data_IF_545657256107
#
_entry.id   IF_545657256107
#
_cell.length_a   1.000
_cell.length_b   1.000
_cell.length_c   1.000
_cell.angle_alpha   90.00
_cell.angle_beta   90.00
_cell.angle_gamma   90.00
#
_symmetry.space_group_name_H-M   'P 1'
#
loop_
_entity.id
_entity.type
_entity.pdbx_description
1 polymer ?
#
# COMPACT_ATOMS: atom_id res chain seq x y z
N UNK A 1 14.87 -13.34 -14.88
CA UNK A 1 15.44 -14.25 -15.72
C UNK A 1 17.45 -13.36 -16.19
N UNK A 2 17.98 -14.05 -16.76
CA UNK A 2 19.57 -13.85 -17.07
C UNK A 2 19.33 -12.97 -18.17
N UNK A 3 19.48 -11.72 -18.91
CA UNK A 3 19.49 -10.98 -19.60
C UNK A 3 21.28 -10.70 -20.40
N UNK A 4 20.79 -10.06 -21.70
CA UNK A 4 19.80 -9.36 -22.03
C UNK A 4 18.49 -10.67 -22.57
N UNK A 5 17.52 -10.09 -22.60
CA UNK A 5 16.34 -11.29 -22.71
C UNK A 5 15.43 -10.22 -24.46
N UNK A 6 15.11 -11.21 -25.42
CA UNK A 6 14.54 -10.48 -26.47
C UNK A 6 12.54 -11.36 -26.21
N UNK A 7 11.79 -10.58 -26.23
CA UNK A 7 10.71 -10.85 -25.82
C UNK A 7 9.83 -10.40 -27.80
N UNK A 8 9.25 -11.99 -28.05
CA UNK A 8 8.97 -12.16 -29.43
C UNK A 8 7.13 -12.26 -29.47
N UNK A 9 6.93 -12.54 -28.03
CA UNK A 9 5.72 -12.14 -28.36
C UNK A 9 5.18 -11.77 -26.87
N UNK A 10 3.61 -11.80 -26.34
CA UNK A 10 3.39 -11.10 -25.27
C UNK A 10 1.78 -11.60 -25.17
N UNK A 11 1.49 -12.23 -24.43
CA UNK A 11 -0.23 -12.55 -24.62
C UNK A 11 -1.14 -12.40 -23.08
N UNK A 12 -1.97 -11.57 -23.39
CA UNK A 12 -2.80 -10.79 -24.39
C UNK A 12 -1.66 -9.97 -25.09
N UNK A 13 -1.53 -9.48 -26.27
CA UNK A 13 -0.84 -8.76 -27.08
C UNK A 13 -1.61 -7.10 -27.08
N UNK A 14 -0.77 -6.04 -26.80
CA UNK A 14 -0.92 -4.46 -27.37
C UNK A 14 -1.31 -4.23 -28.42
N UNK A 15 -2.30 -4.38 -28.58
CA UNK A 15 -2.98 -3.27 -29.60
C UNK A 15 -4.21 -2.37 -29.17
N UNK A 16 -5.03 -1.77 -30.29
CA UNK A 16 -5.68 -0.81 -30.44
C UNK A 16 -6.89 -2.00 -30.74
N UNK A 17 -8.02 -1.53 -29.78
CA UNK A 17 -9.33 -1.89 -29.79
C UNK A 17 -10.52 -0.49 -29.73
N UNK A 18 -11.78 -1.21 -31.12
CA UNK A 18 -12.72 -0.48 -31.12
C UNK A 18 -12.53 0.65 -31.72
N UNK A 19 -14.11 1.01 -31.75
CA UNK A 19 -14.45 2.54 -32.74
C UNK A 19 -13.29 3.85 -32.14
N UNK A 20 -13.01 3.82 -30.93
CA UNK A 20 -11.98 4.80 -30.26
C UNK A 20 -10.96 4.79 -30.46
N UNK A 21 -9.68 3.76 -30.90
CA UNK A 21 -8.85 3.05 -31.12
C UNK A 21 -8.03 3.05 -29.61
N UNK A 22 -8.65 2.69 -28.70
CA UNK A 22 -8.06 2.55 -27.06
C UNK A 22 -6.82 1.74 -27.18
N UNK A 23 -6.04 1.77 -26.95
CA UNK A 23 -4.89 0.97 -27.02
C UNK A 23 -4.76 0.10 -25.24
N UNK A 24 -4.63 -0.89 -25.44
CA UNK A 24 -5.15 -1.91 -23.82
C UNK A 24 -3.84 -3.10 -24.08
N UNK A 25 -3.72 -3.43 -23.18
CA UNK A 25 -2.92 -4.72 -22.65
C UNK A 25 -0.85 -4.33 -22.63
N UNK A 26 -1.03 -2.85 -22.20
CA UNK A 26 0.48 -2.41 -22.40
C UNK A 26 1.19 -2.98 -21.40
N UNK A 27 2.49 -2.58 -21.74
CA UNK A 27 3.45 -2.72 -19.96
C UNK A 27 4.30 -1.98 -20.38
N UNK A 28 5.00 -1.30 -18.90
CA UNK A 28 5.98 -0.70 -19.03
C UNK A 28 7.00 -1.16 -17.89
N UNK A 29 8.29 -0.36 -19.12
CA UNK A 29 10.01 -0.80 -18.05
C UNK A 29 9.96 -0.18 -17.09
N UNK A 30 10.46 -0.39 -16.08
CA UNK A 30 10.90 0.50 -14.70
C UNK A 30 9.70 1.43 -14.60
N UNK A 31 8.79 1.11 -13.99
CA UNK A 31 7.68 1.83 -13.85
C UNK A 31 8.26 3.15 -12.68
N UNK A 32 7.81 4.50 -12.93
CA UNK A 32 8.40 5.25 -11.55
C UNK A 32 6.90 6.19 -11.23
N UNK A 33 7.24 6.45 -10.02
CA UNK A 33 6.21 7.56 -9.53
C UNK A 33 6.72 8.71 -9.94
N UNK A 34 8.18 9.12 -10.42
CA UNK A 34 8.26 10.56 -11.49
C UNK A 34 7.56 10.61 -12.29
N UNK A 35 6.97 9.77 -12.89
CA UNK A 35 6.37 9.84 -14.04
C UNK A 35 4.98 10.45 -13.35
N UNK A 36 4.35 11.07 -12.09
CA UNK A 36 3.21 11.22 -12.00
C UNK A 36 1.75 10.35 -11.76
N UNK A 37 1.17 10.67 -12.37
CA UNK A 37 -0.22 9.64 -12.89
C UNK A 37 -0.36 9.28 -14.51
N UNK A 38 1.07 9.52 -15.24
CA UNK A 38 1.33 9.24 -16.63
C UNK A 38 2.07 7.63 -16.37
N UNK A 39 1.29 7.06 -17.75
CA UNK A 39 1.22 5.25 -17.61
C UNK A 39 1.14 4.49 -19.00
N UNK A 40 1.41 3.55 -19.14
CA UNK A 40 1.48 3.01 -20.59
C UNK A 40 1.11 1.12 -20.46
N UNK A 41 0.02 1.28 -19.62
CA UNK A 41 -0.86 0.27 -19.63
C UNK A 41 -2.06 -0.06 -20.38
N UNK A 42 -2.92 1.02 -20.38
CA UNK A 42 -4.43 1.31 -20.95
C UNK A 42 -4.36 2.93 -21.23
N UNK A 43 -5.21 3.16 -22.90
CA UNK A 43 -5.18 4.35 -22.91
C UNK A 43 -6.50 4.80 -22.60
N UNK A 44 -7.25 4.41 -21.82
CA UNK A 44 -8.41 4.77 -21.31
C UNK A 44 -8.36 4.88 -19.24
N UNK A 45 -7.02 4.27 -18.80
CA UNK A 45 -6.99 4.14 -17.55
C UNK A 45 -7.84 4.72 -16.40
N UNK A 46 -7.64 6.63 -16.62
CA UNK A 46 -8.27 7.40 -16.18
C UNK A 46 -9.81 7.62 -16.34
N UNK A 47 -10.53 6.91 -17.06
CA UNK A 47 -11.90 7.40 -17.50
C UNK A 47 -11.88 8.88 -17.97
N UNK A 48 -12.96 9.61 -17.21
CA UNK A 48 -13.13 11.01 -17.49
C UNK A 48 -12.40 12.43 -16.81
N UNK A 49 -11.26 11.20 -15.73
CA UNK A 49 -9.45 11.97 -15.20
C UNK A 49 -9.10 11.96 -16.38
N UNK A 50 -8.57 11.01 -17.47
CA UNK A 50 -7.56 10.85 -18.18
C UNK A 50 -7.37 11.82 -19.47
N UNK A 51 -6.47 11.79 -20.30
CA UNK A 51 -6.25 9.94 -20.50
C UNK A 51 -4.60 9.52 -19.82
N UNK A 52 -4.01 10.44 -19.35
CA UNK A 52 -2.47 10.13 -18.95
C UNK A 52 -2.08 8.73 -19.61
N UNK A 53 -1.97 9.00 -20.49
CA UNK A 53 -1.90 7.30 -21.01
C UNK A 53 -0.10 8.31 -22.03
N UNK A 54 0.87 7.62 -21.86
CA UNK A 54 1.63 7.86 -22.59
C UNK A 54 2.12 7.07 -23.98
N UNK A 55 1.72 6.83 -25.22
CA UNK A 55 2.17 5.40 -25.75
C UNK A 55 3.82 4.89 -25.98
N UNK A 56 5.18 5.84 -25.61
CA UNK A 56 5.96 5.86 -25.08
C UNK A 56 6.65 4.94 -23.84
N UNK A 57 5.64 5.21 -23.01
CA UNK A 57 5.65 3.64 -22.07
C UNK A 57 4.93 2.58 -22.03
N UNK A 58 4.58 2.58 -23.21
CA UNK A 58 3.92 1.15 -23.48
C UNK A 58 4.65 0.50 -24.53
N UNK A 59 5.52 -0.18 -24.05
CA UNK A 59 6.46 -0.99 -24.75
C UNK A 59 6.27 -2.33 -24.77
N UNK A 60 5.30 -2.87 -25.02
CA UNK A 60 4.41 -4.22 -25.51
C UNK A 60 3.62 -3.58 -26.38
N UNK A 61 3.54 -2.45 -26.92
CA UNK A 61 2.57 -2.05 -28.43
C UNK A 61 3.30 -2.83 -29.37
N UNK A 62 2.26 -3.78 -30.31
CA UNK A 62 2.42 -4.64 -31.55
C UNK A 62 4.11 -5.40 -31.18
N UNK A 63 4.63 -5.83 -30.15
CA UNK A 63 5.75 -6.91 -29.96
C UNK A 63 4.74 -7.65 -30.52
N UNK A 64 6.44 -8.37 -31.73
CA UNK A 64 6.15 -9.35 -32.79
C UNK A 64 7.87 -10.11 -33.10
N UNK A 65 7.53 -11.56 -33.51
CA UNK A 65 9.19 -12.09 -33.90
C UNK A 65 9.57 -10.96 -35.07
N UNK A 66 8.82 -10.31 -35.97
CA UNK A 66 9.54 -9.09 -36.56
C UNK A 66 10.01 -7.76 -35.82
N UNK A 67 9.05 -7.31 -34.90
CA UNK A 67 9.20 -6.41 -33.98
C UNK A 67 9.31 -6.93 -32.66
N UNK A 68 10.39 -7.36 -32.31
CA UNK A 68 11.00 -8.13 -30.85
C UNK A 68 11.21 -6.36 -29.77
N UNK A 69 10.58 -7.10 -28.68
CA UNK A 69 10.75 -6.41 -27.59
C UNK A 69 12.49 -6.66 -27.27
N UNK A 70 13.44 -5.70 -27.19
CA UNK A 70 14.79 -5.72 -26.15
C UNK A 70 14.84 -5.17 -24.62
N UNK A 71 15.14 -6.14 -23.90
CA UNK A 71 15.18 -5.94 -22.59
C UNK A 71 16.46 -6.27 -22.30
N UNK A 72 17.06 -5.09 -21.85
CA UNK A 72 18.39 -4.85 -21.14
C UNK A 72 18.40 -5.47 -19.21
N UNK A 73 19.52 -5.98 -19.37
CA UNK A 73 19.83 -6.62 -18.16
C UNK A 73 19.62 -5.53 -16.85
N UNK A 74 19.25 -5.15 -15.80
CA UNK A 74 18.68 -4.08 -15.05
C UNK A 74 17.61 -3.59 -15.29
N UNK A 75 16.37 -4.50 -15.59
CA UNK A 75 15.44 -3.92 -15.96
C UNK A 75 14.17 -4.66 -15.03
N UNK A 76 12.85 -4.23 -15.28
CA UNK A 76 11.83 -5.03 -14.88
C UNK A 76 10.82 -4.48 -15.60
N UNK A 77 10.45 -5.08 -16.47
CA UNK A 77 8.95 -5.56 -17.34
C UNK A 77 7.71 -5.86 -16.82
N UNK A 78 6.96 -4.89 -16.43
CA UNK A 78 5.16 -4.72 -15.83
C UNK A 78 4.46 -5.00 -16.93
N UNK A 79 4.35 -6.10 -17.28
CA UNK A 79 2.66 -6.64 -18.02
C UNK A 79 1.65 -6.08 -17.52
N UNK A 80 0.26 -6.11 -18.02
CA UNK A 80 -0.96 -5.89 -18.04
C UNK A 80 -1.56 -6.22 -18.69
N UNK A 81 -3.06 -6.90 -17.88
CA UNK A 81 -4.18 -7.48 -19.10
C UNK A 81 -5.24 -6.25 -18.76
N UNK A 82 -5.79 -5.46 -19.62
CA UNK A 82 -6.65 -4.85 -19.20
C UNK A 82 -8.14 -5.10 -18.88
N UNK A 83 -9.26 -4.77 -18.58
CA UNK A 83 -10.71 -4.71 -18.25
C UNK A 83 -11.25 -4.37 -19.75
N UNK A 84 -12.19 -5.18 -20.23
CA UNK A 84 -12.96 -4.58 -21.79
C UNK A 84 -14.12 -3.86 -21.62
N UNK A 85 -14.25 -3.30 -20.45
CA UNK A 85 -14.90 -1.62 -20.38
C UNK A 85 -13.91 -0.50 -19.84
N UNK A 86 -13.93 0.56 -20.71
CA UNK A 86 -12.87 1.46 -20.78
C UNK A 86 -13.59 2.14 -19.98
N UNK A 87 -12.51 3.07 -19.48
CA UNK A 87 -12.38 4.34 -18.01
C UNK A 87 -13.26 3.23 -17.01
N UNK A 88 -12.67 2.15 -16.52
CA UNK A 88 -13.34 1.49 -15.26
C UNK A 88 -12.62 1.92 -14.16
N UNK A 89 -12.87 1.27 -12.91
CA UNK A 89 -12.16 1.74 -11.59
C UNK A 89 -12.10 0.38 -10.81
N UNK A 90 -11.02 -0.44 -11.12
CA UNK A 90 -9.95 -0.20 -11.61
C UNK A 90 -9.72 -0.79 -13.18
N UNK A 91 -8.90 -0.31 -14.37
CA UNK A 91 -8.84 -0.41 -15.16
C UNK A 91 -8.14 -1.93 -15.77
N UNK A 92 -7.51 -2.37 -14.58
CA UNK A 92 -6.70 -2.99 -14.90
C UNK A 92 -6.92 -4.46 -14.41
N UNK A 93 -7.24 -5.79 -15.08
CA UNK A 93 -7.56 -6.73 -14.28
C UNK A 93 -6.26 -8.13 -13.80
N UNK A 94 -5.22 -7.85 -14.54
CA UNK A 94 -4.24 -8.21 -13.55
C UNK A 94 -2.81 -7.94 -14.41
N UNK A 95 -1.77 -7.84 -13.60
CA UNK A 95 -0.19 -7.76 -13.98
C UNK A 95 0.89 -8.43 -13.43
N UNK A 96 1.45 -8.91 -14.27
CA UNK A 96 3.13 -9.66 -13.67
C UNK A 96 4.06 -8.89 -14.11
N UNK A 97 5.26 -9.13 -13.01
CA UNK A 97 6.59 -8.97 -13.57
C UNK A 97 7.49 -9.50 -13.46
N UNK A 98 8.15 -9.27 -15.28
CA UNK A 98 9.67 -9.92 -15.42
C UNK A 98 10.89 -9.16 -15.22
N UNK A 99 11.70 -9.76 -14.08
CA UNK A 99 13.01 -9.39 -13.96
C UNK A 99 14.03 -9.65 -14.73
N UNK A 100 14.97 -8.60 -15.50
CA UNK A 100 16.21 -8.94 -16.24
C UNK A 100 17.29 -8.39 -15.77
N UNK A 101 17.93 -9.94 -15.01
CA UNK A 101 19.42 -9.72 -14.22
C UNK A 101 20.53 -9.71 -15.02
N UNK A 102 21.70 -9.21 -14.96
CA UNK A 102 22.92 -9.48 -15.70
C UNK A 102 23.54 -10.64 -15.71
N UNK A 103 23.47 -11.94 -14.08
CA UNK A 103 23.68 -12.87 -13.65
C UNK A 103 22.39 -13.80 -13.01
N UNK A 104 22.81 -14.86 -12.70
CA UNK A 104 21.60 -15.59 -11.96
C UNK A 104 21.70 -14.93 -10.48
N UNK A 105 20.52 -14.92 -10.04
CA UNK A 105 20.50 -14.79 -8.61
C UNK A 105 20.32 -16.00 -7.70
N UNK A 106 21.36 -15.62 -6.91
CA UNK A 106 21.49 -16.97 -5.38
C UNK A 106 19.84 -17.73 -5.70
N UNK A 107 19.54 -18.88 -5.02
CA UNK A 107 18.44 -19.39 -5.07
C UNK A 107 17.66 -18.99 -3.94
N UNK A 108 16.67 -18.64 -3.55
CA UNK A 108 16.08 -17.70 -2.60
C UNK A 108 16.18 -16.83 -2.71
N UNK A 109 16.26 -16.20 -3.75
CA UNK A 109 16.80 -14.49 -3.62
C UNK A 109 15.10 -13.93 -3.67
N UNK A 110 14.98 -12.95 -3.05
CA UNK A 110 14.21 -11.85 -3.69
C UNK A 110 13.95 -11.08 -5.04
N UNK A 111 13.47 -10.55 -5.35
CA UNK A 111 13.31 -9.66 -6.77
C UNK A 111 13.26 -8.58 -6.23
N UNK A 112 14.31 -7.87 -6.62
CA UNK A 112 14.39 -6.67 -6.54
C UNK A 112 12.97 -5.68 -6.76
N UNK A 113 12.94 -4.26 -6.39
CA UNK A 113 11.52 -3.56 -6.58
C UNK A 113 11.51 -3.48 -8.21
N UNK A 114 10.17 -3.39 -8.71
CA UNK A 114 9.83 -3.23 -9.96
C UNK A 114 9.91 -1.94 -10.46
N UNK A 115 10.17 -0.96 -9.41
CA UNK A 115 10.10 0.65 -9.78
C UNK A 115 11.68 0.90 -9.90
N UNK A 116 11.71 1.94 -10.46
CA UNK A 116 13.07 2.81 -10.55
C UNK A 116 14.43 1.47 -11.68
N UNK A 117 15.07 2.16 -11.86
CA UNK A 117 16.26 1.27 -12.39
C UNK A 117 17.38 0.75 -11.67
N UNK A 118 17.66 0.97 -10.34
CA UNK A 118 18.11 -0.31 -9.16
C UNK A 118 17.45 -1.69 -9.55
N UNK A 119 17.65 -2.62 -9.37
CA UNK A 119 17.55 -4.47 -10.16
C UNK A 119 18.85 -4.99 -9.08
N UNK A 120 19.90 -4.34 -8.34
CA UNK A 120 20.96 -4.80 -7.59
C UNK A 120 19.61 -6.22 -6.46
N UNK A 121 20.11 -7.31 -6.18
CA UNK A 121 19.67 -8.53 -5.45
C UNK A 121 20.68 -7.94 -4.39
N UNK A 122 19.67 -7.66 -3.25
CA UNK A 122 19.76 -7.33 -1.99
C UNK A 122 19.37 -8.07 -0.71
N UNK A 123 18.88 -9.23 -0.91
CA UNK A 123 18.03 -10.10 -0.07
C UNK A 123 17.77 -11.29 -0.60
N UNK A 124 17.83 -12.42 0.33
CA UNK A 124 17.20 -14.03 0.29
C UNK A 124 16.53 -14.12 1.56
N UNK A 125 15.51 -15.15 1.11
CA UNK A 125 14.80 -15.84 2.10
C UNK A 125 15.47 -16.34 3.56
N UNK A 126 16.74 -17.05 3.24
CA UNK A 126 17.42 -17.07 4.38
C UNK A 126 17.93 -16.21 5.40
N UNK A 127 17.72 -15.33 5.29
CA UNK A 127 18.04 -13.85 5.81
C UNK A 127 17.11 -13.61 6.98
N UNK A 128 15.54 -14.05 6.29
CA UNK A 128 14.56 -13.80 7.41
C UNK A 128 14.38 -14.14 8.78
N UNK A 129 14.85 -13.19 9.67
CA UNK A 129 14.57 -13.44 11.38
C UNK A 129 13.10 -13.57 11.87
N UNK A 130 12.84 -14.63 11.89
CA UNK A 130 11.76 -15.36 12.70
C UNK A 130 11.84 -15.15 13.51
N UNK A 131 12.80 -14.67 14.89
CA UNK A 131 12.47 -14.00 16.07
C UNK A 131 11.75 -13.49 16.33
N UNK A 132 11.63 -12.33 15.19
CA UNK A 132 10.66 -10.84 15.48
C UNK A 132 8.96 -11.42 15.48
N UNK A 133 8.83 -12.60 14.93
CA UNK A 133 7.78 -12.37 14.55
C UNK A 133 6.92 -13.24 16.04
N UNK A 134 5.84 -12.94 16.63
CA UNK A 134 5.16 -13.68 17.88
C UNK A 134 4.60 -14.92 17.39
N UNK A 135 4.53 -15.95 18.44
CA UNK A 135 3.54 -16.54 17.91
C UNK A 135 2.44 -16.67 19.48
N UNK A 136 1.26 -16.00 18.84
CA UNK A 136 0.11 -15.57 19.26
C UNK A 136 -0.97 -16.51 19.27
N UNK A 137 -2.34 -16.77 20.11
CA UNK A 137 -3.00 -17.80 20.02
C UNK A 137 -3.95 -17.13 18.80
N UNK A 138 -4.30 -18.33 17.98
CA UNK A 138 -5.15 -17.64 16.98
C UNK A 138 -6.86 -17.36 17.64
N UNK A 139 -7.15 -16.49 17.68
CA UNK A 139 -8.72 -15.85 18.05
C UNK A 139 -9.68 -16.02 17.03
N UNK A 140 -11.12 -15.74 17.99
CA UNK A 140 -12.25 -16.14 16.83
C UNK A 140 -12.12 -15.17 16.06
N UNK A 141 -12.64 -15.35 14.69
CA UNK A 141 -12.51 -14.87 13.39
C UNK A 141 -10.93 -14.42 12.59
N UNK A 142 -9.64 -15.61 13.29
CA UNK A 142 -8.72 -15.36 12.32
C UNK A 142 -8.72 -16.38 10.85
N UNK A 143 -8.36 -15.34 10.28
CA UNK A 143 -8.16 -15.88 8.49
C UNK A 143 -7.77 -17.36 8.52
N UNK A 144 -8.38 -17.77 7.03
CA UNK A 144 -7.58 -18.78 6.51
C UNK A 144 -6.03 -18.64 6.29
N UNK A 145 -5.17 -19.22 6.72
CA UNK A 145 -3.76 -18.51 5.95
C UNK A 145 -3.79 -18.71 4.51
N UNK A 146 -4.27 -19.34 4.22
CA UNK A 146 -4.03 -19.65 2.61
C UNK A 146 -5.07 -18.30 1.75
N UNK A 147 -6.35 -18.07 2.27
CA UNK A 147 -6.81 -16.75 2.15
C UNK A 147 -6.34 -15.21 2.13
N UNK A 148 -5.72 -15.70 3.04
CA UNK A 148 -4.36 -14.54 3.10
C UNK A 148 -3.32 -14.29 2.37
N UNK A 149 -2.69 -15.77 2.01
CA UNK A 149 -1.58 -16.21 0.96
C UNK A 149 -1.98 -15.22 -0.32
N UNK A 150 -3.27 -15.98 -0.58
CA UNK A 150 -3.27 -15.50 -1.96
C UNK A 150 -3.66 -14.09 -1.98
N UNK A 151 -3.80 -13.28 -1.30
CA UNK A 151 -3.72 -11.50 -1.77
C UNK A 151 -2.72 -10.92 -1.56
N UNK A 152 -1.94 -11.70 -1.19
CA UNK A 152 -0.09 -10.94 -1.46
C UNK A 152 0.73 -11.59 -2.36
N UNK A 153 -0.13 -13.12 -3.70
CA UNK A 153 0.47 -13.89 -4.26
C UNK A 153 0.90 -12.87 -5.59
N UNK A 154 0.05 -12.38 -5.92
CA UNK A 154 0.28 -11.23 -7.25
C UNK A 154 1.12 -10.19 -7.01
N UNK A 155 1.75 -8.89 -7.86
CA UNK A 155 2.65 -7.84 -7.22
C UNK A 155 1.48 -6.84 -7.66
N UNK A 156 1.62 -6.07 -6.35
CA UNK A 156 1.14 -4.85 -6.33
C UNK A 156 1.29 -3.45 -6.93
N UNK A 157 0.41 -3.26 -7.62
CA UNK A 157 0.90 -1.91 -8.49
C UNK A 157 0.36 -1.08 -7.67
N UNK A 158 1.18 0.28 -7.12
CA UNK A 158 1.13 1.01 -6.50
C UNK A 158 2.11 2.46 -6.79
N UNK A 159 2.79 2.87 -7.90
CA UNK A 159 3.65 3.40 -8.10
C UNK A 159 3.29 4.58 -8.54
N UNK A 160 1.63 5.16 -8.29
CA UNK A 160 1.60 6.39 -8.46
C UNK A 160 0.59 6.96 -7.12
N UNK A 161 1.74 7.86 -6.83
CA UNK A 161 0.99 8.85 -5.47
C UNK A 161 -0.40 9.71 -5.51
N UNK A 162 -1.45 9.20 -5.89
CA UNK A 162 -2.42 10.28 -5.68
C UNK A 162 -3.50 9.18 -5.79
N UNK A 163 -4.46 9.76 -5.59
CA UNK A 163 -5.70 9.27 -5.35
C UNK A 163 -6.41 8.53 -6.75
N UNK A 164 -5.94 8.75 -7.73
CA UNK A 164 -6.17 8.30 -9.24
C UNK A 164 -5.69 7.18 -9.34
N UNK A 165 -4.50 6.81 -8.53
CA UNK A 165 -3.68 5.34 -8.45
C UNK A 165 -4.27 3.94 -8.41
N UNK A 166 -5.87 4.37 -7.90
CA UNK A 166 -6.70 3.17 -7.95
C UNK A 166 -7.19 2.83 -8.69
N UNK A 167 -6.82 3.17 -10.23
CA UNK A 167 -7.28 3.10 -11.62
C UNK A 167 -6.47 1.97 -12.24
N UNK A 168 -4.93 2.01 -11.79
CA UNK A 168 -4.06 1.22 -12.06
C UNK A 168 -3.63 -0.06 -10.84
N UNK A 169 -4.92 -0.36 -9.89
CA UNK A 169 -4.67 -1.59 -9.24
C UNK A 169 -5.37 -2.58 -9.62
N UNK A 170 -4.83 -3.80 -10.49
CA UNK A 170 -5.08 -4.65 -11.38
C UNK A 170 -6.51 -5.43 -9.81
N UNK A 171 -7.53 -5.37 -10.36
CA UNK A 171 -8.86 -6.35 -9.85
C UNK A 171 -8.31 -7.42 -9.07
N UNK A 172 -7.72 -8.25 -9.72
CA UNK A 172 -7.00 -9.33 -9.21
C UNK A 172 -5.72 -9.27 -8.36
N UNK A 173 -5.06 -8.61 -8.48
CA UNK A 173 -3.49 -8.34 -7.24
C UNK A 173 -3.72 -7.67 -6.30
N UNK A 174 -4.76 -6.84 -6.16
CA UNK A 174 -5.02 -5.92 -5.02
C UNK A 174 -6.04 -5.06 -4.95
N UNK A 175 -6.49 -4.67 -3.70
CA UNK A 175 -7.71 -4.32 -3.97
C UNK A 175 -7.47 -3.14 -4.52
N UNK A 176 -9.10 -2.18 -4.89
CA UNK A 176 -8.58 -0.83 -5.51
C UNK A 176 -8.61 0.26 -4.70
N UNK A 177 -9.33 0.69 -3.15
CA UNK A 177 -9.39 1.54 -2.16
C UNK A 177 -8.95 1.12 -0.99
N UNK A 178 -8.16 2.32 -0.64
CA UNK A 178 -7.03 2.65 0.16
C UNK A 178 -7.61 1.55 1.47
N UNK A 179 -9.04 1.65 1.92
CA UNK A 179 -9.08 1.21 3.40
C UNK A 179 -8.59 -0.35 2.69
N UNK A 180 -9.30 -1.10 2.14
CA UNK A 180 -9.58 -2.60 1.57
C UNK A 180 -8.00 -2.86 1.15
N UNK A 181 -6.93 -2.25 1.28
CA UNK A 181 -6.04 -2.30 0.92
C UNK A 181 -5.20 -1.84 2.28
N UNK A 182 -5.14 -1.24 2.80
CA UNK A 182 -5.34 -1.57 4.39
C UNK A 182 -5.14 -2.83 5.50
N UNK A 183 -6.72 -2.64 5.11
CA UNK A 183 -7.46 -3.91 6.00
C UNK A 183 -6.61 -5.13 5.56
N UNK A 184 -5.99 -5.59 4.31
CA UNK A 184 -5.39 -6.64 3.75
C UNK A 184 -4.06 -6.93 4.45
N UNK A 185 -3.52 -5.72 4.16
CA UNK A 185 -1.79 -5.89 5.11
C UNK A 185 -1.97 -6.06 6.51
N UNK A 186 -3.59 -5.22 7.19
CA UNK A 186 -3.22 -5.70 8.72
C UNK A 186 -3.66 -7.17 9.13
N UNK A 187 -4.73 -8.04 7.97
CA UNK A 187 -4.87 -9.12 8.08
C UNK A 187 -3.43 -10.23 7.99
N UNK A 188 -2.74 -9.74 6.69
CA UNK A 188 -1.22 -10.18 6.56
C UNK A 188 -0.12 -10.48 7.94
N UNK A 189 0.08 -9.01 8.22
CA UNK A 189 0.73 -8.65 9.37
C UNK A 189 0.65 -9.64 10.80
N UNK A 190 -0.88 -9.28 11.17
CA UNK A 190 -1.05 -10.10 11.94
C UNK A 190 -1.24 -11.25 11.84
N UNK A 191 -1.69 -12.40 11.00
CA UNK A 191 -1.86 -13.28 11.11
C UNK A 191 -0.41 -14.31 10.96
N UNK A 192 0.69 -13.77 10.29
CA UNK A 192 2.16 -13.87 10.47
C UNK A 192 2.70 -13.86 12.23
N UNK A 193 1.77 -12.72 12.98
CA UNK A 193 1.69 -12.96 14.38
C UNK A 193 1.14 -14.26 15.34
N UNK A 194 0.58 -15.04 14.39
CA UNK A 194 0.11 -16.29 15.18
C UNK A 194 1.00 -17.39 15.65
N UNK A 195 0.33 -18.13 16.33
CA UNK A 195 1.55 -19.60 16.10
C UNK A 195 1.19 -20.60 15.74
N UNK A 196 1.53 -19.76 14.12
CA UNK A 196 1.45 -20.98 13.20
C UNK A 196 3.03 -21.42 13.32
N UNK A 197 3.30 -22.84 12.77
CA UNK A 197 4.94 -22.79 12.56
C UNK A 197 5.24 -21.97 11.49
N UNK A 198 6.78 -22.04 11.40
CA UNK A 198 7.56 -21.84 10.64
C UNK A 198 7.23 -22.00 8.62
N UNK A 199 7.48 -23.14 8.92
CA UNK A 199 6.95 -23.68 7.12
C UNK A 199 5.48 -23.21 6.90
N UNK A 200 4.40 -23.26 7.70
CA UNK A 200 3.12 -22.81 7.37
C UNK A 200 3.13 -20.96 7.21
N UNK A 201 4.36 -20.51 7.82
CA UNK A 201 3.83 -18.73 7.61
C UNK A 201 5.12 -18.61 6.41
N UNK A 202 5.94 -19.84 5.95
CA UNK A 202 6.52 -19.55 5.28
C UNK A 202 6.39 -18.35 3.94
N UNK A 203 5.13 -19.21 3.13
CA UNK A 203 4.42 -18.08 2.02
C UNK A 203 4.15 -16.78 1.99
N UNK A 204 3.24 -16.88 3.09
CA UNK A 204 3.04 -15.52 3.50
C UNK A 204 4.08 -14.70 3.72
N UNK A 205 4.93 -14.61 4.85
CA UNK A 205 5.94 -14.21 4.90
C UNK A 205 6.97 -13.74 3.67
N UNK A 206 7.16 -14.88 3.17
CA UNK A 206 7.60 -14.13 1.32
C UNK A 206 7.23 -13.20 0.72
N UNK A 207 5.65 -13.85 0.61
CA UNK A 207 4.78 -12.75 -0.16
C UNK A 207 4.98 -10.88 0.53
N UNK A 208 4.72 -11.03 1.88
CA UNK A 208 4.40 -9.71 2.56
C UNK A 208 5.47 -9.00 2.11
N UNK A 209 6.83 -9.46 2.92
CA UNK A 209 8.78 -8.85 2.53
C UNK A 209 8.65 -9.02 1.66
N UNK A 210 8.21 -9.58 -0.15
CA UNK A 210 8.12 -9.13 -1.24
C UNK A 210 7.52 -7.42 -1.89
N UNK A 211 6.27 -7.33 -1.01
CA UNK A 211 5.71 -6.29 -0.80
C UNK A 211 6.35 -5.20 -0.56
N UNK A 212 6.81 -5.49 0.93
CA UNK A 212 7.37 -4.61 1.55
C UNK A 212 9.48 -3.63 0.34
N UNK A 213 9.56 -5.06 0.00
CA UNK A 213 10.78 -4.39 -1.27
C UNK A 213 10.16 -3.96 -2.05
N UNK A 214 9.35 -4.62 -2.88
CA UNK A 214 8.70 -3.49 -3.94
C UNK A 214 8.25 -1.90 -3.39
N UNK A 215 7.35 -1.77 -2.61
CA UNK A 215 7.30 -0.58 -1.70
C UNK A 215 8.30 0.64 -1.63
N UNK A 216 9.23 -0.07 -0.78
CA UNK A 216 10.70 0.54 -0.03
C UNK A 216 11.38 1.22 -1.59
N UNK A 217 10.90 0.39 -2.74
CA UNK A 217 11.82 0.89 -4.26
C UNK A 217 10.74 2.11 -4.41
N UNK A 218 9.83 1.81 -4.62
CA UNK A 218 8.82 2.87 -5.12
C UNK A 218 9.12 4.40 -3.94
N UNK A 219 9.52 4.22 -3.09
CA UNK A 219 9.57 5.64 -1.88
C UNK A 219 11.48 5.78 -2.51
N UNK A 220 12.12 4.37 -2.36
CA UNK A 220 13.36 5.55 -3.24
C UNK A 220 13.29 6.03 -4.12
N UNK A 221 12.54 5.45 -5.14
CA UNK A 221 12.67 6.46 -6.67
C UNK A 221 11.32 7.70 -6.29
N UNK A 222 10.82 8.50 -5.32
CA UNK A 222 10.61 9.28 -5.03
C UNK A 222 9.20 9.55 -4.83
N UNK A 223 8.39 7.94 -4.35
CA UNK A 223 7.04 7.94 -4.39
C UNK A 223 6.58 8.45 -3.05
N UNK A 224 5.43 8.87 -2.64
CA UNK A 224 4.82 8.91 -1.32
C UNK A 224 3.19 8.99 -1.41
N UNK A 225 2.97 8.65 -0.36
CA UNK A 225 1.22 8.22 0.14
C UNK A 225 0.98 9.51 0.81
N UNK A 226 0.19 10.34 0.17
CA UNK A 226 -0.26 11.78 0.85
C UNK A 226 -1.30 11.12 1.67
N UNK A 227 -1.40 12.24 2.51
CA UNK A 227 -3.02 12.04 3.47
C UNK A 227 -4.47 12.67 2.01
N UNK A 228 -4.97 11.59 1.92
CA UNK A 228 -5.96 11.58 0.95
C UNK A 228 -7.06 10.98 1.30
N UNK A 229 -7.46 11.11 2.67
CA UNK A 229 -8.95 10.50 2.84
C UNK A 229 -8.82 9.15 3.19
N UNK A 230 -9.53 8.17 2.53
CA UNK A 230 -9.61 6.42 2.72
C UNK A 230 -8.69 6.01 1.29
N UNK A 231 -7.41 6.82 0.79
CA UNK A 231 -6.96 6.43 -0.19
C UNK A 231 -5.31 5.71 -0.51
N UNK A 232 -4.48 6.28 0.66
CA UNK A 232 -3.36 6.29 0.13
C UNK A 232 -2.82 5.34 1.70
N UNK A 233 -3.56 5.24 2.44
CA UNK A 233 -2.98 4.37 4.19
C UNK A 233 -2.51 2.97 4.25
N UNK A 234 -1.79 2.18 4.70
CA UNK A 234 -1.51 1.33 4.71
C UNK A 234 0.39 1.21 4.20
N UNK A 235 0.77 1.59 3.82
CA UNK A 235 1.85 1.30 2.88
C UNK A 235 3.58 1.39 3.83
N UNK A 236 3.01 2.00 5.10
CA UNK A 236 4.27 1.96 5.46
C UNK A 236 4.64 0.62 6.11
N UNK A 237 3.91 0.06 6.95
CA UNK A 237 3.78 -1.20 7.17
C UNK A 237 4.83 -2.06 6.85
N UNK A 238 4.12 -2.62 5.57
CA UNK A 238 5.04 -3.54 5.10
C UNK A 238 6.46 -3.34 4.82
N UNK A 239 7.17 -2.06 5.03
CA UNK A 239 8.11 -1.79 4.70
C UNK A 239 9.09 -1.53 6.01
N UNK A 240 8.38 -1.28 6.85
CA UNK A 240 8.88 -1.89 8.22
C UNK A 240 9.23 -2.87 8.54
N UNK A 241 8.20 -3.75 8.31
CA UNK A 241 8.19 -5.19 8.47
C UNK A 241 9.37 -6.44 8.08
N UNK A 242 9.23 -5.43 6.74
CA UNK A 242 10.53 -6.50 5.96
C UNK A 242 11.90 -5.74 6.37
N UNK A 243 11.88 -4.39 6.72
CA UNK A 243 13.42 -3.81 7.38
C UNK A 243 13.67 -4.49 8.48
N UNK A 244 12.69 -4.68 9.57
CA UNK A 244 12.85 -5.91 10.84
C UNK A 244 13.64 -7.06 10.45
N UNK A 245 12.57 -7.67 9.43
CA UNK A 245 12.86 -9.37 9.43
C UNK A 245 14.57 -9.64 8.77
N UNK A 246 14.35 -8.14 7.50
CA UNK A 246 15.66 -8.53 7.25
C UNK A 246 17.09 -8.28 7.41
N UNK A 247 16.40 -7.20 8.69
CA UNK A 247 17.68 -6.37 9.41
C UNK A 247 18.19 -5.40 8.33
N UNK A 248 17.79 -4.88 7.45
CA UNK A 248 17.48 -3.61 6.77
C UNK A 248 17.57 -2.24 7.13
N UNK A 249 18.74 -1.62 7.74
CA UNK A 249 18.32 0.08 8.05
C UNK A 249 17.95 1.03 7.11
N UNK A 250 18.44 0.60 5.94
CA UNK A 250 17.79 1.85 4.49
C UNK A 250 16.14 1.80 4.94
N UNK A 251 15.38 0.31 4.79
CA UNK A 251 14.00 0.23 4.50
C UNK A 251 13.54 0.76 6.29
N UNK A 252 14.36 0.66 7.09
CA UNK A 252 14.21 1.23 8.78
C UNK A 252 13.85 2.74 8.61
N UNK A 253 15.22 3.04 7.81
CA UNK A 253 15.08 4.53 7.84
C UNK A 253 13.99 5.46 6.93
N UNK A 254 13.61 4.76 5.93
CA UNK A 254 12.69 5.30 5.26
C UNK A 254 10.99 5.65 5.96
N UNK A 255 10.70 4.70 6.91
CA UNK A 255 9.79 4.66 7.93
C UNK A 255 9.93 5.30 8.87
N UNK A 256 11.01 5.89 9.66
CA UNK A 256 11.11 6.68 10.39
C UNK A 256 10.40 8.32 9.72
N UNK A 257 9.26 8.40 10.30
CA UNK A 257 8.68 9.49 9.99
C UNK A 257 8.93 10.85 10.59
N UNK A 258 10.60 11.29 11.57
CA UNK A 258 10.79 12.22 11.22
C UNK A 258 12.49 12.25 10.45
N UNK A 259 12.40 11.55 9.56
CA UNK A 259 12.79 11.11 8.68
C UNK A 259 12.60 12.34 7.34
N UNK A 260 11.37 10.68 7.37
CA UNK A 260 10.61 10.91 5.69
C UNK A 260 9.23 10.69 6.37
N UNK A 261 8.34 11.93 6.04
CA UNK A 261 7.26 12.33 6.48
C UNK A 261 6.33 12.66 4.70
N UNK A 262 6.38 10.79 4.41
CA UNK A 262 5.74 10.72 3.17
C UNK A 262 4.58 9.44 2.89
N UNK A 263 4.07 8.97 4.40
CA UNK A 263 3.28 8.26 5.06
C UNK A 263 1.78 8.86 4.90
N UNK A 264 0.67 8.32 4.96
CA UNK A 264 -0.55 9.19 5.02
C UNK A 264 -0.69 9.13 6.26
N UNK A 265 -0.23 7.48 6.98
CA UNK A 265 -0.33 7.34 8.24
C UNK A 265 0.44 8.22 9.48
N UNK A 266 1.11 8.62 9.41
CA UNK A 266 1.95 10.21 9.72
C UNK A 266 1.31 11.22 9.29
N UNK A 267 1.08 11.47 7.71
CA UNK A 267 0.57 12.92 7.34
C UNK A 267 -0.71 13.11 7.86
N UNK A 268 -1.90 12.58 8.41
CA UNK A 268 -3.30 12.38 8.69
C UNK A 268 -3.23 12.71 10.31
N UNK A 269 -2.50 12.32 11.25
CA UNK A 269 -2.56 12.13 12.62
C UNK A 269 -1.73 13.63 13.37
N UNK A 270 -1.75 13.95 14.23
CA UNK A 270 -1.17 14.91 14.97
C UNK A 270 -2.02 15.34 16.35
N UNK A 271 -0.91 15.97 17.34
CA UNK A 271 -1.74 15.93 18.47
C UNK A 271 -2.08 17.61 18.13
N UNK A 272 -3.53 17.93 18.47
CA UNK A 272 -3.95 19.44 18.65
C UNK A 272 -3.20 20.36 19.09
N UNK A 273 -2.69 21.43 18.32
CA UNK A 273 -1.68 22.63 19.28
C UNK A 273 -2.87 24.11 19.52
N UNK A 274 -2.44 24.62 20.20
CA UNK A 274 -2.76 26.00 20.51
C UNK A 274 -2.91 26.92 18.84
N UNK A 275 -2.59 26.53 18.07
CA UNK A 275 -2.71 27.18 16.82
C UNK A 275 -3.74 26.70 16.10
N UNK A 276 -4.38 25.41 16.39
CA UNK A 276 -5.23 24.69 15.62
C UNK A 276 -6.80 24.98 16.10
N UNK A 277 -6.57 25.86 17.44
CA UNK A 277 -7.81 26.19 18.18
C UNK A 277 -8.35 27.62 17.59
N UNK A 278 -9.94 27.77 16.96
CA UNK A 278 -10.55 28.56 16.73
C UNK A 278 -10.27 29.08 15.23
N UNK A 279 -9.22 27.89 14.63
CA UNK A 279 -8.34 28.00 12.94
C UNK A 279 -10.07 28.31 12.13
N UNK A 280 -10.42 28.94 11.17
CA UNK A 280 -11.30 28.99 10.44
C UNK A 280 -11.69 27.62 9.77
N UNK A 281 -12.73 26.67 9.07
CA UNK A 281 -12.55 25.37 8.75
C UNK A 281 -13.35 25.52 7.60
N UNK A 282 -13.25 24.43 6.35
CA UNK A 282 -14.26 25.12 5.17
C UNK A 282 -15.63 24.57 5.06
N UNK A 283 -16.45 25.41 4.86
CA UNK A 283 -18.15 25.24 5.59
C UNK A 283 -18.35 24.68 3.99
N UNK A 284 -17.50 24.46 2.99
CA UNK A 284 -17.83 23.80 1.14
C UNK A 284 -19.12 23.21 0.48
N UNK A 285 -19.17 22.11 1.73
CA UNK A 285 -19.79 21.14 1.43
C UNK A 285 -21.17 20.74 2.39
N UNK A 286 -22.66 20.88 2.41
CA UNK A 286 -23.59 21.14 2.71
C UNK A 286 -23.69 19.69 3.24
N UNK A 287 -22.62 18.70 3.19
CA UNK A 287 -23.26 17.41 3.11
C UNK A 287 -21.94 16.77 4.65
N UNK A 288 -20.62 17.72 4.80
CA UNK A 288 -19.62 17.57 5.67
C UNK A 288 -19.70 18.69 7.19
N UNK A 289 -20.83 18.52 7.45
CA UNK A 289 -20.48 20.08 8.62
C UNK A 289 -19.20 19.93 9.24
N UNK A 290 -18.30 21.16 9.75
CA UNK A 290 -17.28 20.92 10.31
C UNK A 290 -17.03 22.08 11.49
N UNK A 291 -16.36 21.49 12.65
CA UNK A 291 -16.29 22.45 13.95
C UNK A 291 -14.74 22.78 13.92
N UNK A 292 -14.53 23.62 14.40
CA UNK A 292 -12.96 24.40 14.44
C UNK A 292 -12.84 23.74 16.03
N UNK A 293 -11.56 23.38 15.78
CA UNK A 293 -11.28 22.66 17.42
C UNK A 293 -11.12 24.00 18.67
N UNK A 294 -11.12 23.85 19.70
CA UNK A 294 -11.57 24.41 21.31
C UNK A 294 -10.39 24.30 22.17
N UNK A 295 -10.11 24.78 22.98
CA UNK A 295 -9.02 25.01 24.39
C UNK A 295 -9.11 23.78 25.19
N UNK A 296 -9.93 23.22 25.04
CA UNK A 296 -10.14 21.97 25.44
C UNK A 296 -9.37 20.79 24.87
N UNK A 297 -9.26 20.84 23.49
CA UNK A 297 -8.98 19.56 22.42
C UNK A 297 -7.32 19.79 22.51
N UNK A 298 -7.09 20.86 23.07
CA UNK A 298 -4.87 21.22 23.15
C UNK A 298 -4.56 19.91 23.41
N UNK A 299 -3.84 18.95 22.83
CA UNK A 299 -2.84 17.72 23.08
C UNK A 299 -4.18 16.28 22.78
N UNK A 300 -4.83 16.57 22.74
CA UNK A 300 -5.70 15.23 22.22
C UNK A 300 -5.29 14.86 20.61
N UNK A 301 -4.85 13.81 20.42
CA UNK A 301 -4.60 13.09 19.25
C UNK A 301 -5.75 13.25 18.28
N UNK A 302 -5.24 13.07 16.91
CA UNK A 302 -6.52 13.40 16.19
C UNK A 302 -6.20 13.34 14.78
N UNK A 303 -6.96 13.57 13.87
CA UNK A 303 -6.85 12.92 12.44
C UNK A 303 -7.79 13.90 11.63
N UNK A 304 -7.40 13.95 10.31
CA UNK A 304 -7.88 14.93 9.28
C UNK A 304 -7.45 14.20 7.72
N UNK A 305 -8.24 14.34 6.99
CA UNK A 305 -8.34 13.90 6.08
C UNK A 305 -6.99 14.36 4.45
N UNK A 306 -6.57 15.72 4.66
CA UNK A 306 -5.70 16.10 4.53
C UNK A 306 -4.88 17.29 5.41
N UNK A 307 -4.84 16.72 6.44
CA UNK A 307 -4.38 17.57 7.68
C UNK A 307 -2.69 18.14 6.59
N UNK A 308 -2.23 18.00 6.32
CA UNK A 308 -0.75 18.61 5.87
C UNK A 308 -0.86 19.42 4.88
N UNK A 309 -2.09 19.50 4.02
CA UNK A 309 -2.10 20.09 2.79
C UNK A 309 -3.45 21.15 3.07
N UNK A 310 -4.62 20.61 3.11
CA UNK A 310 -5.79 21.52 3.20
C UNK A 310 -5.98 21.34 4.48
N UNK A 311 -5.57 21.48 6.13
CA UNK A 311 -5.41 22.04 7.16
C UNK A 311 -7.45 22.52 7.56
N UNK A 312 -7.05 23.73 6.37
CA UNK A 312 -8.68 24.20 6.71
C UNK A 312 -10.10 22.79 6.52
N UNK A 313 -9.54 21.64 6.28
CA UNK A 313 -10.54 20.65 6.09
C UNK A 313 -10.74 19.21 7.44
N UNK A 314 -9.92 20.17 7.98
CA UNK A 314 -9.95 19.45 9.35
C UNK A 314 -11.25 19.12 10.35
N UNK A 315 -11.79 18.39 10.61
CA UNK A 315 -13.05 18.71 11.36
C UNK A 315 -13.12 17.83 13.13
N UNK A 316 -13.25 18.70 14.26
CA UNK A 316 -13.13 18.51 15.23
C UNK A 316 -13.98 17.19 15.66
N UNK A 317 -15.23 17.30 14.86
CA UNK A 317 -16.58 16.42 15.09
C UNK A 317 -15.79 14.82 14.78
N UNK A 318 -16.51 14.22 15.62
CA UNK A 318 -16.23 13.05 15.78
C UNK A 318 -16.51 11.98 14.21
N UNK A 319 -18.04 12.31 13.70
CA UNK A 319 -18.56 12.15 12.54
C UNK A 319 -17.74 12.86 11.16
N UNK A 320 -16.66 12.90 11.60
CA UNK A 320 -16.07 13.85 10.62
C UNK A 320 -15.96 12.66 8.68
N UNK A 321 -16.26 12.87 7.99
CA UNK A 321 -16.01 12.40 6.61
C UNK A 321 -15.09 11.98 6.50
N UNK A 322 -14.55 10.43 6.40
CA UNK A 322 -14.07 9.38 5.88
C UNK A 322 -13.17 9.09 7.51
N UNK A 323 -13.23 9.77 8.58
CA UNK A 323 -12.30 9.20 10.07
C UNK A 323 -12.77 7.56 10.38
N UNK A 324 -14.34 7.35 9.90
CA UNK A 324 -14.57 5.45 10.54
C UNK A 324 -13.77 5.10 9.04
N UNK A 325 -13.78 5.19 7.43
CA UNK A 325 -13.30 4.81 6.68
C UNK A 325 -11.18 4.14 7.11
N UNK A 326 -10.75 5.28 7.41
CA UNK A 326 -9.27 5.57 8.19
C UNK A 326 -8.96 4.86 9.11
N UNK A 327 -9.62 5.01 10.29
CA UNK A 327 -9.68 4.68 11.41
C UNK A 327 -9.83 3.15 11.62
N UNK A 328 -10.87 2.67 11.27
CA UNK A 328 -11.24 1.14 11.04
C UNK A 328 -9.94 0.12 10.13
N UNK A 329 -9.65 0.87 9.17
CA UNK A 329 -8.40 0.36 8.52
C UNK A 329 -7.00 0.36 8.95
N UNK A 330 -6.41 1.00 9.97
CA UNK A 330 -4.94 1.45 10.51
C UNK A 330 -5.04 0.46 11.90
N UNK A 331 -6.16 0.22 12.41
CA UNK A 331 -6.01 -0.44 13.90
C UNK A 331 -4.89 -1.57 13.71
N UNK A 332 -5.34 -2.27 12.74
CA UNK A 332 -4.07 -4.19 12.44
C UNK A 332 -2.89 -3.47 12.10
N UNK A 333 -2.56 -2.34 11.72
CA UNK A 333 -1.00 -1.74 11.40
C UNK A 333 -0.50 -1.31 12.97
N UNK A 334 -1.14 -0.64 13.63
CA UNK A 334 -0.82 -0.11 14.78
C UNK A 334 0.05 -1.07 15.86
N UNK A 335 -1.21 -2.21 15.90
CA UNK A 335 -1.27 -3.79 16.74
C UNK A 335 -0.12 -4.40 16.03
N UNK A 336 0.42 -4.64 14.69
CA UNK A 336 1.42 -5.27 14.30
C UNK A 336 2.66 -4.39 14.69
N UNK A 337 3.07 -2.96 14.31
CA UNK A 337 3.73 -2.45 15.04
C UNK A 337 4.32 -2.20 16.50
N UNK A 338 3.43 -2.49 17.45
CA UNK A 338 3.43 -2.51 18.94
C UNK A 338 4.25 -4.00 19.13
N UNK A 339 3.42 -5.26 18.39
CA UNK A 339 3.93 -6.76 18.59
C UNK A 339 5.57 -6.63 17.86
N UNK A 340 5.65 -6.05 17.09
CA UNK A 340 6.85 -6.19 16.64
C UNK A 340 7.69 -5.24 17.57
N UNK A 341 7.38 -4.33 18.62
CA UNK A 341 7.75 -3.38 19.65
C UNK A 341 8.61 -2.03 18.20
N UNK A 342 8.07 -1.92 17.49
CA UNK A 342 8.65 -1.20 16.41
C UNK A 342 8.13 0.57 16.81
N UNK A 343 7.63 0.65 17.48
CA UNK A 343 7.19 2.06 17.45
C UNK A 343 8.32 3.33 17.68
N UNK A 344 8.75 3.26 18.35
CA UNK A 344 10.14 4.11 18.13
C UNK A 344 10.77 3.91 16.38
N UNK A 345 10.62 2.97 15.59
CA UNK A 345 11.03 2.73 14.52
C UNK A 345 10.07 3.72 13.30
N UNK A 346 8.94 3.37 13.75
CA UNK A 346 7.91 4.56 13.50
C UNK A 346 8.13 5.68 13.53
N UNK A 347 8.03 5.85 14.67
CA UNK A 347 8.63 7.54 15.09
C UNK A 347 7.72 8.60 14.84
N UNK A 348 6.58 7.93 15.17
CA UNK A 348 5.41 8.72 14.77
C UNK A 348 4.15 9.00 16.22
N UNK A 349 4.29 9.28 17.31
CA UNK A 349 3.82 9.30 18.35
C UNK A 349 1.96 9.13 18.49
N UNK A 350 1.24 10.72 17.45
CA UNK A 350 0.22 10.99 17.25
C UNK A 350 -0.81 10.09 16.79
N UNK A 351 0.14 9.06 15.71
CA UNK A 351 -0.80 8.09 14.86
C UNK A 351 -1.44 6.84 16.12
N UNK A 352 -0.11 6.55 17.45
CA UNK A 352 -0.30 5.28 17.56
C UNK A 352 -1.67 5.98 19.34
N UNK A 353 -1.44 7.22 19.61
CA UNK A 353 -2.39 7.88 20.46
C UNK A 353 -4.03 8.32 19.64
N UNK A 354 -3.95 8.22 18.69
CA UNK A 354 -4.59 8.54 17.66
C UNK A 354 -5.44 7.18 17.71
N UNK A 355 -5.26 5.97 17.35
CA UNK A 355 -5.54 5.07 16.95
C UNK A 355 -6.12 4.34 18.62
N UNK A 356 -5.42 4.56 19.72
CA UNK A 356 -6.15 4.65 20.76
C UNK A 356 -6.96 4.65 21.15
N UNK A 357 -7.29 6.33 21.27
CA UNK A 357 -8.25 6.91 21.00
C UNK A 357 -9.92 6.49 20.45
N UNK A 358 -9.48 6.11 19.13
CA UNK A 358 -10.16 5.88 17.98
C UNK A 358 -10.97 4.10 18.35
N UNK A 359 -9.90 3.50 18.79
CA UNK A 359 -10.46 1.95 19.77
C UNK A 359 -11.32 2.58 20.86
N UNK A 360 -10.82 3.27 21.49
CA UNK A 360 -11.79 3.41 23.13
C UNK A 360 -13.21 3.96 22.68
N UNK A 361 -13.56 4.43 21.34
CA UNK A 361 -14.71 5.14 20.87
C UNK A 361 -15.57 3.94 20.32
N UNK A 362 -14.56 3.43 19.12
CA UNK A 362 -15.31 2.61 18.12
C UNK A 362 -15.36 0.66 18.49
N UNK A 363 -14.64 0.22 19.26
CA UNK A 363 -14.66 -1.26 19.77
C UNK A 363 -16.03 -1.73 19.96
N UNK A 364 -17.25 -1.23 20.36
CA UNK A 364 -18.35 -1.83 20.74
C UNK A 364 -19.50 -1.02 19.49
N UNK A 365 -19.36 -0.28 17.97
CA UNK A 365 -20.02 -0.22 17.34
C UNK A 365 -20.32 -1.55 16.56
N UNK A 366 -21.32 -1.64 16.08
CA UNK A 366 -21.93 -2.76 15.86
C UNK A 366 -21.46 -3.07 14.58
N UNK A 367 -21.12 -4.74 14.24
CA UNK A 367 -19.68 -5.55 13.61
C UNK A 367 -20.21 -5.66 12.22
N UNK A 368 -19.46 -5.90 11.22
CA UNK A 368 -19.50 -6.24 9.64
C UNK A 368 -19.88 -5.57 8.78
N UNK A 369 -20.03 -3.88 8.94
CA UNK A 369 -19.55 -3.30 7.62
C UNK A 369 -18.17 -2.64 6.60
N UNK A 370 -18.37 -2.21 5.84
CA UNK A 370 -17.31 -1.96 5.22
C UNK A 370 -16.24 -1.02 6.07
N UNK A 371 -17.03 0.00 6.82
CA UNK A 371 -16.00 1.16 7.93
C UNK A 371 -15.96 0.72 9.21
N UNK A 372 -16.13 -0.62 9.15
CA UNK A 372 -15.82 -1.52 10.53
C UNK A 372 -14.96 -1.83 11.55
N UNK A 373 -14.25 -1.70 12.37
CA UNK A 373 -13.05 -2.42 12.58
C UNK A 373 -13.07 -4.21 12.36
N UNK A 374 -12.06 -4.75 11.50
CA UNK A 374 -12.28 -6.12 11.08
C UNK A 374 -12.14 -7.13 12.74
N UNK A 375 -13.42 -7.98 12.53
CA UNK A 375 -13.48 -8.93 13.59
C UNK A 375 -12.41 -9.47 14.56
N UNK A 376 -11.13 -9.73 12.79
CA UNK A 376 -10.37 -10.38 13.37
C UNK A 376 -9.21 -9.47 14.32
N UNK A 377 -8.90 -8.25 13.43
CA UNK A 377 -8.35 -7.11 14.40
C UNK A 377 -8.75 -6.72 15.72
N UNK A 378 -10.13 -6.44 16.17
CA UNK A 378 -10.77 -6.60 17.23
C UNK A 378 -10.52 -7.29 18.27
N UNK A 379 -10.81 -8.78 17.96
CA UNK A 379 -10.35 -10.03 18.94
C UNK A 379 -8.74 -9.98 19.24
N UNK A 380 -8.00 -9.82 18.11
CA UNK A 380 -6.67 -9.39 18.42
C UNK A 380 -6.05 -8.26 19.19
N UNK A 381 -6.68 -7.12 19.03
CA UNK A 381 -6.56 -5.84 20.22
C UNK A 381 -7.08 -6.30 21.27
N UNK A 382 -8.38 -7.12 21.80
CA UNK A 382 -8.96 -7.51 22.92
C UNK A 382 -7.91 -8.53 23.94
N UNK A 383 -7.55 -9.43 23.20
CA UNK A 383 -6.35 -9.93 23.58
C UNK A 383 -4.88 -9.69 23.65
N UNK A 384 -4.76 -8.45 23.36
CA UNK A 384 -3.55 -7.82 23.28
C UNK A 384 -3.25 -6.67 24.61
N UNK A 385 -4.78 -6.13 24.89
CA UNK A 385 -4.64 -5.35 25.78
C UNK A 385 -5.02 -6.06 27.35
N UNK A 386 -5.10 -7.41 27.38
CA UNK A 386 -5.34 -8.82 28.49
C UNK A 386 -3.84 -9.14 29.30
N UNK A 387 -2.77 -8.49 28.23
CA UNK A 387 -1.45 -8.91 28.32
C UNK A 387 -0.50 -7.81 28.70
N UNK A 388 -1.02 -6.01 28.23
CA UNK A 388 0.05 -5.14 28.60
C UNK A 388 -1.00 -4.54 29.49
N UNK A 389 -2.14 -4.25 29.83
CA UNK A 389 -3.02 -3.94 30.87
C UNK A 389 -3.11 -4.74 31.82
#
# INVERSE_FOLDING_TARGET
MVGPVKIVSITPTSIQVGPDNRTINGAMLNPSPKKGSTQGYDSATFGRYGPQYDPKLNVAFNVSVGSPLELPAGSSLVSSISLDEAGHRPQLKTAAILTVLSEEPPQGSFRPPYSGSDKTIYHNKNELDYSKLKSLKRVKYSPSLSDVEKRFERPWLDHISTWTGRYIHPQENLPDYGREIAKAISDGALSLMLDYSHAEKETLLIRFVQLGIDLYGIAKDGGEWPDMGGHMHGRKLPILMAGLLLNDANMLEIVDAKKHFIFQEDRQTWFVEQRDVGREVRQELPRDPRDTYLQEDVGQPEWGIHHTRQNDQDNRRWEATYRDIVGCSILGHVLAARLLGAESLWNWPPLFAYVDRFWEIEKDRTQGGTNEISLFTRELWLEWEKNVK
#
